data_IF_236748144240
#
_entry.id   IF_236748144240
#
_cell.length_a   1.000
_cell.length_b   1.000
_cell.length_c   1.000
_cell.angle_alpha   90.00
_cell.angle_beta   90.00
_cell.angle_gamma   90.00
#
_symmetry.space_group_name_H-M   'P 1'
#
loop_
_entity.id
_entity.type
_entity.pdbx_description
1 polymer ?
#
# COMPACT_ATOMS: atom_id res chain seq x y z
N UNK A 1 -5.24 3.75 -56.35
CA UNK A 1 -4.80 2.82 -55.83
C UNK A 1 -3.78 3.76 -54.63
N UNK A 2 -4.81 3.64 -53.21
CA UNK A 2 -3.59 4.84 -52.43
C UNK A 2 -3.10 4.13 -51.31
N UNK A 3 -1.72 3.97 -51.28
CA UNK A 3 -0.83 3.40 -50.41
C UNK A 3 -1.41 4.29 -48.73
N UNK A 4 -1.81 3.28 -48.10
CA UNK A 4 -1.65 3.27 -46.48
C UNK A 4 -0.14 3.19 -45.94
N UNK A 5 0.64 4.44 -45.50
CA UNK A 5 1.37 4.53 -44.35
C UNK A 5 1.10 3.56 -43.04
N UNK A 6 1.58 2.63 -42.76
CA UNK A 6 1.65 2.02 -41.56
C UNK A 6 2.34 3.58 -40.89
N UNK A 7 1.47 3.80 -39.73
CA UNK A 7 2.09 4.47 -38.89
C UNK A 7 2.31 3.31 -37.34
N UNK A 8 3.82 3.15 -37.24
CA UNK A 8 4.27 1.75 -36.27
C UNK A 8 3.69 2.40 -34.89
N UNK A 9 2.74 1.08 -34.03
CA UNK A 9 2.08 1.42 -33.15
C UNK A 9 3.15 1.03 -32.28
N UNK A 10 3.89 2.02 -31.38
CA UNK A 10 4.85 1.32 -30.13
C UNK A 10 4.10 0.32 -29.52
N UNK A 11 5.04 -0.63 -29.04
CA UNK A 11 4.64 -1.98 -28.05
C UNK A 11 4.47 -1.34 -26.66
N UNK A 12 3.07 -1.76 -26.04
CA UNK A 12 3.15 -1.32 -24.77
C UNK A 12 3.87 -1.66 -23.86
N UNK A 13 4.89 -2.72 -24.07
CA UNK A 13 6.20 -2.80 -22.85
C UNK A 13 6.96 -1.73 -23.25
N UNK A 14 7.10 -1.24 -24.31
CA UNK A 14 7.82 0.35 -24.31
C UNK A 14 7.28 1.25 -23.83
N UNK A 15 6.01 1.52 -23.33
CA UNK A 15 5.42 2.54 -22.93
C UNK A 15 5.73 2.38 -21.33
N UNK A 16 5.15 1.00 -21.26
CA UNK A 16 5.67 1.11 -19.93
C UNK A 16 7.29 1.45 -19.53
N UNK A 17 8.02 0.44 -19.62
CA UNK A 17 9.64 1.13 -19.82
C UNK A 17 9.76 2.24 -20.02
N UNK A 18 9.22 3.44 -20.59
CA UNK A 18 9.53 4.69 -20.53
C UNK A 18 8.84 5.56 -19.55
N UNK A 19 7.82 5.30 -19.66
CA UNK A 19 7.08 5.59 -18.07
C UNK A 19 7.68 5.41 -16.84
N UNK A 20 8.56 4.12 -16.76
CA UNK A 20 9.35 3.73 -15.93
C UNK A 20 10.95 4.19 -15.73
N UNK A 21 11.08 4.78 -16.55
CA UNK A 21 12.45 5.42 -16.94
C UNK A 21 12.32 7.07 -16.55
N UNK A 22 11.34 7.09 -16.95
CA UNK A 22 11.48 8.85 -16.03
C UNK A 22 10.63 8.73 -14.44
N UNK A 23 10.57 7.72 -13.92
CA UNK A 23 9.89 7.26 -12.49
C UNK A 23 11.96 7.23 -11.87
N UNK A 24 12.99 6.67 -12.68
CA UNK A 24 14.45 6.30 -11.82
C UNK A 24 15.03 7.69 -12.15
N UNK A 25 14.77 8.68 -12.69
CA UNK A 25 15.20 10.12 -13.22
C UNK A 25 14.59 11.12 -12.18
N UNK A 26 13.63 11.21 -11.55
CA UNK A 26 12.42 12.04 -10.96
C UNK A 26 12.44 11.23 -9.43
N UNK A 27 12.63 10.31 -9.33
CA UNK A 27 13.02 9.54 -7.81
C UNK A 27 14.27 9.66 -7.32
N UNK A 28 15.26 9.66 -8.02
CA UNK A 28 16.61 9.66 -7.64
C UNK A 28 16.94 11.04 -7.43
N UNK A 29 16.39 11.90 -8.32
CA UNK A 29 16.50 13.19 -7.83
C UNK A 29 15.80 14.22 -6.76
N UNK A 30 14.65 13.88 -6.33
CA UNK A 30 13.50 13.69 -5.61
C UNK A 30 14.36 13.95 -3.76
N UNK A 31 15.00 12.14 -3.98
CA UNK A 31 15.68 11.77 -2.34
C UNK A 31 17.02 12.73 -2.34
N UNK A 32 18.04 13.00 -3.44
CA UNK A 32 19.15 13.74 -3.52
C UNK A 32 18.95 15.18 -2.79
N UNK A 33 17.74 15.68 -3.68
CA UNK A 33 17.66 16.99 -2.49
C UNK A 33 17.23 16.83 -1.07
N UNK A 34 16.40 15.71 -0.86
CA UNK A 34 15.68 15.69 0.66
C UNK A 34 16.95 15.03 1.09
N UNK A 35 18.20 14.89 1.10
CA UNK A 35 19.29 14.21 1.69
C UNK A 35 20.16 15.58 2.04
N UNK A 36 20.00 16.31 1.14
CA UNK A 36 21.24 18.16 1.25
C UNK A 36 19.91 19.11 2.11
N UNK A 37 19.02 19.18 2.49
CA UNK A 37 17.99 19.53 3.39
C UNK A 37 17.90 19.20 4.86
N UNK A 38 18.97 18.24 4.88
CA UNK A 38 18.84 17.94 6.84
C UNK A 38 19.41 18.83 7.62
N UNK A 39 17.92 19.29 8.27
CA UNK A 39 17.84 19.99 9.59
C UNK A 39 16.94 19.04 10.26
N UNK A 40 17.52 18.50 11.16
CA UNK A 40 16.61 18.12 12.43
C UNK A 40 15.46 18.86 12.95
N UNK A 41 14.02 18.84 12.50
CA UNK A 41 13.46 19.93 12.89
C UNK A 41 12.55 18.93 13.98
N UNK A 42 13.35 19.21 15.48
CA UNK A 42 12.34 19.06 16.64
C UNK A 42 10.72 19.35 16.43
N UNK A 43 9.87 18.96 16.10
CA UNK A 43 8.40 19.37 16.09
C UNK A 43 7.85 19.36 17.50
N UNK A 44 8.01 20.57 18.31
CA UNK A 44 6.88 19.87 19.79
C UNK A 44 5.82 20.17 18.78
N UNK A 45 4.65 18.87 19.29
CA UNK A 45 3.94 18.09 18.90
C UNK A 45 2.80 18.90 20.47
N UNK A 46 2.26 19.98 20.29
CA UNK A 46 1.21 19.93 21.19
C UNK A 46 0.08 19.45 20.31
N UNK A 47 0.26 18.12 20.34
CA UNK A 47 -1.41 17.34 19.88
C UNK A 47 -2.31 17.12 21.50
N UNK A 48 -3.62 17.07 20.61
CA UNK A 48 -4.42 16.86 21.59
C UNK A 48 -4.09 15.29 21.57
N UNK A 49 -3.28 14.40 22.45
CA UNK A 49 -3.39 13.40 22.64
C UNK A 49 -5.05 12.90 23.57
N UNK A 50 -6.04 12.47 22.89
CA UNK A 50 -7.08 11.60 23.29
C UNK A 50 -6.49 10.42 23.96
N UNK A 51 -6.06 10.71 25.03
CA UNK A 51 -5.62 9.04 26.02
C UNK A 51 -6.72 8.29 26.07
N UNK A 52 -6.59 7.23 26.22
CA UNK A 52 -7.05 5.69 25.90
C UNK A 52 -7.11 6.22 27.55
N UNK A 53 -8.63 5.44 28.05
CA UNK A 53 -9.32 5.36 29.23
C UNK A 53 -8.19 3.96 29.06
N UNK A 54 -7.03 3.94 30.29
CA UNK A 54 -6.30 2.12 30.81
C UNK A 54 -7.49 1.87 32.05
N UNK A 55 -7.88 1.24 31.20
CA UNK A 55 -9.01 0.25 32.38
C UNK A 55 -10.42 -0.26 31.82
N UNK A 56 -10.49 -0.84 30.55
CA UNK A 56 -11.34 -2.31 30.11
C UNK A 56 -10.17 -3.17 29.13
N UNK A 57 -10.82 -4.40 29.91
CA UNK A 57 -10.06 -5.49 30.13
C UNK A 57 -11.57 -6.45 29.36
N UNK A 58 -11.19 -7.08 28.78
CA UNK A 58 -12.36 -8.80 28.80
C UNK A 58 -13.96 -8.04 27.97
N UNK A 59 -13.56 -7.71 26.96
CA UNK A 59 -14.67 -8.37 25.82
C UNK A 59 -13.89 -8.42 24.62
N UNK A 60 -13.93 -9.41 23.65
CA UNK A 60 -13.28 -10.05 22.96
C UNK A 60 -13.17 -9.00 21.73
N UNK A 61 -11.93 -8.98 21.65
CA UNK A 61 -11.56 -7.42 20.30
C UNK A 61 -12.36 -7.83 19.45
N UNK A 62 -12.96 -7.05 18.41
CA UNK A 62 -13.39 -7.29 17.59
C UNK A 62 -12.51 -7.40 16.71
N UNK A 63 -12.94 -8.92 15.34
CA UNK A 63 -11.95 -9.17 14.23
C UNK A 63 -12.59 -8.26 13.16
N UNK A 64 -11.36 -8.09 12.39
CA UNK A 64 -10.97 -7.11 10.82
C UNK A 64 -11.00 -8.63 9.94
N UNK A 65 -11.79 -8.20 8.63
CA UNK A 65 -11.50 -9.01 7.52
C UNK A 65 -10.26 -8.51 6.76
N UNK A 66 -9.45 -9.37 6.27
CA UNK A 66 -8.43 -8.76 5.36
C UNK A 66 -8.40 -8.51 3.36
N UNK A 67 -8.26 -7.85 3.16
CA UNK A 67 -9.08 -7.54 1.85
C UNK A 67 -7.70 -6.71 1.32
N UNK A 68 -6.95 -7.69 0.25
CA UNK A 68 -5.84 -7.64 -0.34
C UNK A 68 -6.14 -7.28 -2.10
N UNK A 69 -5.78 -5.93 -2.36
CA UNK A 69 -6.01 -5.92 -3.79
C UNK A 69 -4.94 -6.07 -4.50
N UNK A 70 -5.00 -6.81 -5.41
CA UNK A 70 -4.20 -7.35 -6.53
C UNK A 70 -4.36 -7.70 -7.84
N UNK A 71 -3.39 -7.78 -8.93
CA UNK A 71 -3.42 -8.21 -10.61
C UNK A 71 -3.12 -9.57 -10.67
N UNK A 72 -3.13 -10.37 -12.30
CA UNK A 72 -2.77 -11.02 -12.33
C UNK A 72 -1.33 -11.42 -12.52
N UNK A 73 -0.37 -10.33 -12.64
CA UNK A 73 0.78 -10.11 -13.29
C UNK A 73 1.88 -11.13 -12.08
N UNK A 74 2.60 -11.71 -12.83
CA UNK A 74 4.09 -12.49 -11.80
C UNK A 74 3.76 -11.33 -10.64
N UNK A 75 4.93 -10.47 -10.70
CA UNK A 75 5.19 -9.39 -9.57
C UNK A 75 4.14 -9.61 -8.90
N UNK A 76 2.76 -9.65 -8.79
CA UNK A 76 1.90 -8.75 -8.04
C UNK A 76 1.31 -10.91 -7.02
N UNK A 77 1.22 -11.67 -8.28
CA UNK A 77 1.15 -12.81 -7.77
C UNK A 77 1.87 -13.42 -6.69
N UNK A 78 3.44 -13.63 -7.16
CA UNK A 78 4.51 -14.14 -5.75
C UNK A 78 4.61 -12.93 -4.12
N UNK A 79 4.07 -11.73 -4.04
CA UNK A 79 3.67 -11.02 -3.01
C UNK A 79 2.53 -11.06 -2.43
N UNK A 80 1.42 -11.45 -3.07
CA UNK A 80 0.32 -12.13 -2.28
C UNK A 80 0.71 -13.10 -2.05
N UNK A 81 1.26 -14.19 -2.06
CA UNK A 81 1.37 -15.92 -1.80
C UNK A 81 2.31 -14.90 -0.17
N UNK A 82 3.36 -14.77 -0.29
CA UNK A 82 4.34 -14.31 1.23
C UNK A 82 3.23 -13.25 1.86
N UNK A 83 2.35 -12.64 1.49
CA UNK A 83 1.70 -11.58 2.39
C UNK A 83 0.51 -12.75 3.04
N UNK A 84 -0.50 -13.44 2.08
CA UNK A 84 -0.97 -14.65 2.76
C UNK A 84 -0.43 -15.76 3.26
N UNK A 85 0.90 -16.21 3.41
CA UNK A 85 1.48 -16.90 4.18
C UNK A 85 1.66 -16.22 5.93
N UNK A 86 2.17 -15.04 5.66
CA UNK A 86 2.08 -14.42 6.58
C UNK A 86 1.22 -13.93 7.38
N UNK A 87 -0.18 -14.06 6.99
CA UNK A 87 -1.16 -13.67 7.29
C UNK A 87 -1.89 -14.48 7.93
N UNK A 88 -1.84 -16.46 7.46
CA UNK A 88 -2.23 -17.33 8.34
C UNK A 88 -1.37 -17.44 9.15
N UNK A 89 -0.69 -17.32 9.55
CA UNK A 89 0.90 -17.66 10.75
C UNK A 89 0.02 -16.61 11.74
N UNK A 90 0.33 -14.92 11.45
CA UNK A 90 -0.14 -14.29 12.43
C UNK A 90 -1.53 -14.31 12.61
N UNK A 91 -2.36 -15.02 11.92
CA UNK A 91 -4.26 -15.03 12.23
C UNK A 91 -4.28 -15.84 13.67
N UNK A 92 -2.97 -17.02 14.01
CA UNK A 92 -3.25 -17.89 14.63
C UNK A 92 -2.60 -17.18 15.94
N UNK A 93 -1.91 -16.30 16.12
CA UNK A 93 -1.19 -15.69 17.01
C UNK A 93 -1.86 -15.31 18.16
N UNK A 94 -1.72 -15.55 19.57
CA UNK A 94 -2.21 -14.54 20.41
C UNK A 94 -2.15 -12.83 20.27
N UNK A 95 -3.35 -12.52 20.66
CA UNK A 95 -3.45 -10.72 20.69
C UNK A 95 -3.87 -10.28 19.09
N UNK A 96 -3.74 -10.88 18.17
CA UNK A 96 -4.26 -10.97 16.55
C UNK A 96 -5.98 -11.14 16.71
N UNK A 97 -6.21 -9.50 15.74
CA UNK A 97 -7.73 -9.83 15.89
C UNK A 97 -8.10 -10.11 14.10
N UNK A 98 -7.37 -10.63 13.04
CA UNK A 98 -7.16 -10.79 11.96
C UNK A 98 -9.02 -11.96 11.71
N UNK A 99 -9.40 -11.85 10.96
CA UNK A 99 -10.66 -12.48 10.62
C UNK A 99 -10.41 -13.03 9.59
N UNK A 100 -11.26 -12.83 8.39
CA UNK A 100 -11.35 -13.46 7.13
C UNK A 100 -10.24 -12.69 5.87
N UNK A 101 -9.92 -13.43 5.23
CA UNK A 101 -9.20 -13.08 4.09
C UNK A 101 -9.98 -12.91 2.44
N UNK A 102 -9.86 -11.68 1.78
CA UNK A 102 -9.91 -12.13 0.25
C UNK A 102 -8.97 -11.14 -0.36
N UNK A 103 -8.24 -11.85 -1.24
CA UNK A 103 -7.60 -11.16 -2.48
C UNK A 103 -8.97 -10.79 -3.36
N UNK A 104 -8.85 -9.63 -3.44
CA UNK A 104 -9.34 -8.74 -4.47
C UNK A 104 -8.76 -8.80 -5.92
N UNK A 105 -8.97 -9.43 -7.22
CA UNK A 105 -8.17 -10.02 -8.10
C UNK A 105 -9.14 -8.66 -9.22
N UNK A 106 -8.54 -7.72 -9.07
CA UNK A 106 -8.88 -6.68 -10.23
C UNK A 106 -8.40 -6.66 -11.68
N UNK A 107 -8.24 -7.84 -11.97
CA UNK A 107 -7.84 -8.19 -13.91
C UNK A 107 -8.90 -8.78 -14.55
N UNK A 108 -10.12 -8.87 -13.87
CA UNK A 108 -11.19 -9.28 -14.57
C UNK A 108 -11.22 -10.88 -15.01
N UNK A 109 -10.26 -11.56 -14.59
CA UNK A 109 -9.70 -12.58 -15.16
C UNK A 109 -9.30 -14.06 -14.14
N UNK A 110 -9.86 -15.48 -13.94
CA UNK A 110 -9.37 -16.07 -12.80
C UNK A 110 -7.69 -16.32 -12.99
N UNK A 111 -7.19 -17.11 -11.94
CA UNK A 111 -5.76 -17.30 -12.11
C UNK A 111 -6.02 -18.25 -11.22
N UNK A 112 -4.68 -19.19 -10.96
CA UNK A 112 -3.97 -20.34 -10.45
C UNK A 112 -3.79 -20.00 -8.71
N UNK A 113 -3.77 -19.06 -8.46
CA UNK A 113 -3.76 -18.53 -7.31
C UNK A 113 -4.96 -18.49 -6.04
N UNK A 114 -5.90 -18.83 -6.92
CA UNK A 114 -7.62 -18.79 -6.34
C UNK A 114 -7.70 -20.40 -5.65
N UNK A 115 -7.16 -21.28 -6.17
CA UNK A 115 -6.44 -22.66 -5.27
C UNK A 115 -5.63 -22.59 -4.09
N UNK A 116 -5.34 -21.22 -3.84
CA UNK A 116 -4.64 -21.34 -2.75
C UNK A 116 -5.11 -20.07 -1.68
N UNK A 117 -5.43 -18.97 -2.13
CA UNK A 117 -5.60 -18.33 -1.79
C UNK A 117 -7.30 -17.48 -1.85
N UNK A 118 -8.10 -17.23 -0.91
CA UNK A 118 -9.97 -16.46 -0.63
C UNK A 118 -9.75 -15.67 -2.12
N UNK A 119 -10.01 -15.63 -2.67
CA UNK A 119 -10.23 -14.61 -3.87
C UNK A 119 -11.77 -14.60 -4.63
N UNK A 120 -12.01 -12.95 -4.61
CA UNK A 120 -13.05 -12.54 -5.90
C UNK A 120 -12.48 -11.97 -6.70
N UNK A 121 -13.35 -12.29 -8.08
CA UNK A 121 -12.94 -11.45 -9.07
C UNK A 121 -13.46 -10.16 -9.19
N UNK A 122 -12.80 -9.21 -9.85
CA UNK A 122 -13.74 -8.15 -10.10
C UNK A 122 -13.38 -7.59 -11.13
N UNK A 123 -14.37 -6.91 -12.01
CA UNK A 123 -13.42 -6.23 -13.08
C UNK A 123 -12.67 -5.20 -12.88
N UNK A 124 -11.27 -4.71 -14.20
CA UNK A 124 -10.73 -3.57 -14.26
C UNK A 124 -11.75 -2.32 -14.68
N UNK A 125 -11.13 -1.56 -14.29
CA UNK A 125 -11.62 0.04 -14.80
C UNK A 125 -12.07 -0.07 -16.31
N UNK A 126 -12.84 0.43 -17.19
CA UNK A 126 -12.85 0.12 -18.74
C UNK A 126 -11.98 0.86 -18.84
N UNK A 127 -11.74 0.16 -20.11
CA UNK A 127 -10.09 0.41 -20.73
C UNK A 127 -10.45 2.26 -21.48
N UNK A 128 -9.17 3.10 -21.03
CA UNK A 128 -8.99 4.24 -20.95
C UNK A 128 -9.43 5.23 -19.65
N UNK A 129 -10.30 4.69 -18.90
CA UNK A 129 -10.69 5.85 -17.86
C UNK A 129 -9.07 5.81 -16.87
N UNK A 130 -8.44 4.66 -16.98
CA UNK A 130 -7.69 4.82 -15.64
C UNK A 130 -6.35 5.62 -16.49
N UNK A 131 -6.34 6.08 -17.47
CA UNK A 131 -5.26 6.60 -18.36
C UNK A 131 -3.78 6.04 -18.14
N UNK A 132 -3.53 4.84 -18.42
CA UNK A 132 -2.46 4.17 -17.87
C UNK A 132 -1.98 4.36 -16.50
N UNK A 133 -2.56 4.54 -15.40
CA UNK A 133 -2.38 4.06 -13.99
C UNK A 133 -3.18 3.35 -13.24
N UNK A 134 -2.46 2.50 -13.61
CA UNK A 134 -3.30 1.12 -13.10
C UNK A 134 -3.49 1.07 -11.66
N UNK A 135 -3.35 2.21 -11.01
CA UNK A 135 -3.64 2.42 -9.52
C UNK A 135 -5.14 2.61 -9.14
N UNK A 136 -5.59 3.11 -10.32
CA UNK A 136 -7.04 3.36 -10.06
C UNK A 136 -8.12 2.52 -10.27
N UNK A 137 -7.74 1.51 -10.42
CA UNK A 137 -8.40 0.00 -10.20
C UNK A 137 -8.59 -0.41 -8.71
N UNK A 138 -7.80 0.11 -8.42
CA UNK A 138 -7.89 0.06 -6.80
C UNK A 138 -9.25 0.04 -5.83
N UNK A 139 -9.66 1.51 -5.98
CA UNK A 139 -11.23 2.05 -5.01
C UNK A 139 -11.80 1.54 -6.26
N UNK A 140 -11.95 1.30 -7.72
CA UNK A 140 -12.91 0.17 -8.23
C UNK A 140 -13.31 -0.65 -8.10
N UNK A 141 -12.08 -1.55 -7.63
CA UNK A 141 -11.95 -3.09 -7.07
C UNK A 141 -12.58 -3.24 -5.83
N UNK A 142 -12.81 -2.52 -4.91
CA UNK A 142 -13.39 -2.34 -3.21
C UNK A 142 -14.47 -2.07 -3.89
N UNK A 143 -14.94 -1.23 -4.91
CA UNK A 143 -16.87 -0.86 -4.72
C UNK A 143 -17.03 -2.13 -5.24
N UNK A 144 -16.75 -3.11 -5.96
CA UNK A 144 -17.53 -4.06 -6.81
C UNK A 144 -17.23 -5.13 -5.52
N UNK A 145 -15.91 -5.34 -5.14
CA UNK A 145 -16.11 -6.20 -3.89
C UNK A 145 -16.96 -5.99 -2.36
N UNK A 146 -16.89 -5.30 -2.46
CA UNK A 146 -18.12 -4.55 -1.50
C UNK A 146 -19.51 -4.79 -1.65
N UNK A 147 -19.95 -4.60 -2.70
CA UNK A 147 -21.24 -4.96 -3.24
C UNK A 147 -21.72 -6.64 -3.40
N UNK A 148 -20.85 -7.26 -3.94
CA UNK A 148 -20.71 -8.36 -4.13
C UNK A 148 -20.41 -9.62 -2.76
N UNK A 149 -19.23 -9.22 -2.24
CA UNK A 149 -18.83 -10.23 -1.06
C UNK A 149 -19.66 -10.32 0.21
N UNK A 150 -19.96 -11.84 0.96
CA UNK A 150 -20.03 -11.96 1.84
C UNK A 150 -18.98 -11.91 2.95
N UNK A 151 -18.84 -10.55 3.89
CA UNK A 151 -17.79 -10.52 4.62
C UNK A 151 -18.66 -10.55 5.77
N UNK A 152 -17.94 -11.54 7.14
CA UNK A 152 -18.72 -11.19 8.29
C UNK A 152 -18.47 -10.89 9.28
N UNK A 153 -16.97 -10.19 9.22
CA UNK A 153 -16.32 -8.95 9.82
C UNK A 153 -17.16 -7.89 10.02
N UNK A 154 -17.20 -7.10 10.75
CA UNK A 154 -17.86 -5.47 10.83
C UNK A 154 -16.62 -4.76 10.39
N UNK A 155 -15.34 -5.13 10.43
CA UNK A 155 -14.22 -4.41 10.10
C UNK A 155 -13.41 -5.33 8.79
N UNK A 156 -12.72 -4.29 8.05
CA UNK A 156 -11.59 -4.40 7.21
C UNK A 156 -10.31 -3.87 7.24
N UNK A 157 -9.16 -4.67 7.15
CA UNK A 157 -7.73 -3.89 7.09
C UNK A 157 -7.78 -3.78 5.55
N UNK A 158 -7.76 -2.82 4.96
CA UNK A 158 -7.14 -2.74 3.60
C UNK A 158 -5.63 -2.71 3.86
N UNK A 159 -5.11 -3.85 2.70
CA UNK A 159 -3.69 -4.36 2.82
C UNK A 159 -2.88 -4.38 1.09
N UNK A 160 -1.94 -4.47 1.07
CA UNK A 160 -1.34 -4.32 -0.04
C UNK A 160 -0.33 -5.67 -0.47
N UNK A 161 -0.15 -5.65 -1.81
CA UNK A 161 0.99 -7.25 -1.93
C UNK A 161 2.01 -7.09 -1.16
N UNK A 162 2.72 -6.16 -0.63
CA UNK A 162 4.53 -5.74 -0.25
C UNK A 162 4.04 -5.18 1.21
N UNK A 163 2.94 -6.11 1.80
CA UNK A 163 3.12 -6.26 3.15
C UNK A 163 3.36 -7.50 3.64
N UNK A 164 4.34 -7.44 4.83
CA UNK A 164 4.71 -8.64 5.44
C UNK A 164 3.98 -8.53 6.54
N UNK A 165 3.31 -9.59 7.33
CA UNK A 165 2.67 -9.60 9.02
C UNK A 165 3.71 -9.51 9.75
N UNK A 166 4.66 -8.88 10.36
CA UNK A 166 5.17 -9.80 11.79
C UNK A 166 5.28 -9.51 12.89
N UNK A 167 4.42 -8.97 13.89
CA UNK A 167 4.00 -9.29 14.61
C UNK A 167 2.23 -9.72 14.87
N UNK A 168 1.54 -9.82 15.65
CA UNK A 168 0.06 -10.06 15.75
C UNK A 168 -0.58 -8.93 16.18
N UNK A 169 -1.87 -8.49 14.99
CA UNK A 169 -2.17 -7.50 15.07
C UNK A 169 -3.49 -7.27 15.55
N UNK A 170 -3.91 -6.18 16.17
CA UNK A 170 -4.80 -6.65 16.97
C UNK A 170 -5.93 -5.16 16.08
N UNK A 171 -7.61 -4.61 16.40
CA UNK A 171 -7.81 -4.38 15.95
C UNK A 171 -7.75 -2.68 16.28
N UNK A 172 -6.86 -1.84 15.47
CA UNK A 172 -5.87 -0.52 16.23
C UNK A 172 -7.79 0.11 16.01
N UNK A 173 -8.43 0.13 14.97
CA UNK A 173 -10.02 1.16 14.70
C UNK A 173 -10.39 0.99 16.14
N UNK A 174 -11.66 1.68 16.32
CA UNK A 174 -12.07 1.93 17.57
C UNK A 174 -13.53 2.30 16.94
N UNK A 175 -14.83 1.82 17.88
CA UNK A 175 -15.98 2.64 17.33
C UNK A 175 -16.07 2.90 15.76
N UNK A 176 -16.55 3.90 15.07
CA UNK A 176 -16.38 4.48 13.66
C UNK A 176 -15.29 5.03 13.43
N UNK A 177 -14.41 5.06 14.34
CA UNK A 177 -12.92 5.92 14.02
C UNK A 177 -12.33 4.81 13.51
N UNK A 178 -11.77 4.81 12.04
CA UNK A 178 -10.87 3.86 11.71
C UNK A 178 -9.39 4.48 12.15
N UNK A 179 -8.13 3.38 12.01
CA UNK A 179 -6.50 3.25 11.82
C UNK A 179 -6.27 3.34 11.27
N UNK A 180 -5.37 4.24 10.73
CA UNK A 180 -4.59 4.23 9.48
C UNK A 180 -3.27 5.04 9.73
N UNK A 181 -1.88 4.19 9.18
CA UNK A 181 -0.99 5.24 8.93
C UNK A 181 -0.76 6.53 8.35
N UNK A 182 -0.05 7.17 8.77
CA UNK A 182 0.56 8.49 8.41
C UNK A 182 1.02 8.85 7.68
N UNK A 183 1.33 9.15 6.05
CA UNK A 183 2.36 9.41 5.38
C UNK A 183 2.66 10.69 5.16
N UNK A 184 4.21 10.64 5.17
CA UNK A 184 4.70 12.15 6.18
C UNK A 184 5.08 12.89 4.31
N UNK A 185 4.59 12.27 2.96
CA UNK A 185 4.51 12.70 1.87
C UNK A 185 2.91 13.28 1.66
N UNK A 186 1.96 12.41 2.17
CA UNK A 186 0.30 13.11 1.99
C UNK A 186 0.66 14.63 3.04
N UNK A 187 -0.26 15.77 2.25
CA UNK A 187 0.61 16.31 3.37
C UNK A 187 -0.75 17.78 2.45
N UNK A 188 -1.83 17.48 2.99
CA UNK A 188 -3.21 18.19 2.49
C UNK A 188 -2.88 19.92 2.95
N UNK A 189 -2.44 20.22 3.99
CA UNK A 189 -2.39 21.44 4.32
C UNK A 189 -1.13 22.43 2.84
N UNK A 190 -0.36 22.01 2.73
CA UNK A 190 1.00 21.92 1.57
C UNK A 190 0.25 22.04 0.69
N UNK A 191 -0.53 21.66 0.16
CA UNK A 191 -1.42 21.68 -0.82
C UNK A 191 -3.09 22.35 -1.16
N UNK A 192 -3.04 23.04 -0.09
CA UNK A 192 -4.51 23.58 -0.29
C UNK A 192 -5.44 24.04 -1.20
N UNK A 193 -4.65 24.94 -1.93
CA UNK A 193 -5.02 25.44 -3.34
C UNK A 193 -5.77 24.01 -4.36
N UNK A 194 -4.94 23.00 -4.33
CA UNK A 194 -5.10 21.48 -4.89
C UNK A 194 -6.47 20.69 -4.54
N UNK A 195 -6.43 21.00 -2.79
CA UNK A 195 -7.36 20.15 -2.58
C UNK A 195 -8.56 20.78 -2.48
N UNK A 196 -8.51 21.85 -2.37
CA UNK A 196 -9.93 22.56 -2.45
C UNK A 196 -10.86 22.80 -3.73
N UNK A 197 -10.00 22.27 -4.59
CA UNK A 197 -10.97 21.45 -5.89
C UNK A 197 -12.03 20.24 -5.79
N UNK A 198 -11.86 19.73 -4.70
CA UNK A 198 -12.50 18.56 -4.10
C UNK A 198 -12.76 18.14 -2.60
N UNK A 199 -12.20 18.77 -1.81
CA UNK A 199 -12.79 19.35 -0.22
C UNK A 199 -13.07 21.02 -0.13
N UNK A 200 -14.60 21.26 -0.49
CA UNK A 200 -14.94 22.55 -0.92
C UNK A 200 -14.53 23.09 0.77
N UNK A 201 -14.50 24.94 0.77
CA UNK A 201 -14.30 25.32 2.04
C UNK A 201 -15.71 25.40 2.97
N UNK A 202 -16.87 24.83 2.84
CA UNK A 202 -18.25 24.50 3.52
C UNK A 202 -17.86 23.09 4.10
N UNK A 203 -17.31 22.50 3.75
CA UNK A 203 -16.96 20.75 4.20
C UNK A 203 -15.77 21.14 5.17
N UNK A 204 -15.20 22.40 5.69
CA UNK A 204 -13.99 22.52 6.96
C UNK A 204 -12.89 23.03 6.07
N UNK A 205 -12.46 22.94 7.37
CA UNK A 205 -10.76 23.12 6.86
C UNK A 205 -9.70 22.16 6.97
N UNK A 206 -8.86 21.87 5.64
CA UNK A 206 -8.42 21.27 4.73
C UNK A 206 -7.27 20.21 5.90
N UNK A 207 -7.40 20.97 7.12
CA UNK A 207 -6.44 20.21 8.16
C UNK A 207 -7.64 19.19 8.55
N UNK A 208 -8.88 18.97 8.07
CA UNK A 208 -10.32 17.68 8.16
C UNK A 208 -9.32 16.61 7.41
N UNK A 209 -8.79 16.97 6.12
CA UNK A 209 -8.23 15.63 5.52
C UNK A 209 -7.14 15.15 6.37
N UNK A 210 -6.82 14.04 6.60
CA UNK A 210 -5.68 13.61 7.47
C UNK A 210 -4.62 12.89 6.27
N UNK A 211 -3.25 12.92 6.98
CA UNK A 211 -2.27 13.20 6.03
C UNK A 211 -1.76 11.37 6.23
N UNK A 212 -2.86 10.63 5.42
CA UNK A 212 -3.29 9.21 5.27
C UNK A 212 -3.48 8.70 3.13
N UNK A 213 -3.26 7.15 3.32
CA UNK A 213 -3.78 6.58 1.92
C UNK A 213 -4.65 5.14 2.50
N UNK A 214 -5.02 4.91 1.80
CA UNK A 214 -6.31 3.80 1.78
C UNK A 214 -5.49 2.36 2.89
N UNK A 215 -4.10 2.35 2.80
CA UNK A 215 -3.34 1.54 3.01
C UNK A 215 -2.26 1.34 3.52
N UNK A 216 -1.56 0.95 5.26
CA UNK A 216 -2.76 0.26 5.76
C UNK A 216 -4.11 0.84 6.56
N UNK A 217 -5.14 0.66 6.37
CA UNK A 217 -6.41 1.58 7.11
C UNK A 217 -6.88 0.13 7.72
N UNK A 218 -7.59 0.07 9.02
CA UNK A 218 -8.74 -0.56 9.21
C UNK A 218 -9.45 0.23 9.59
N UNK A 219 -10.78 0.02 9.01
CA UNK A 219 -12.05 0.54 8.62
C UNK A 219 -13.45 -0.05 8.62
N UNK A 220 -14.38 0.36 9.54
CA UNK A 220 -15.56 -0.46 9.56
C UNK A 220 -16.22 -0.45 8.18
N UNK A 221 -16.60 -1.54 8.05
CA UNK A 221 -17.59 -1.74 6.51
C UNK A 221 -18.46 -0.75 6.02
N UNK A 222 -19.04 -0.99 6.91
CA UNK A 222 -20.33 0.68 6.41
C UNK A 222 -19.62 1.71 6.49
N UNK A 223 -18.43 2.19 6.54
CA UNK A 223 -17.88 3.20 6.38
C UNK A 223 -17.37 3.57 5.03
N UNK A 224 -16.37 2.04 5.05
CA UNK A 224 -15.71 2.21 3.66
C UNK A 224 -16.91 1.90 2.35
N UNK A 225 -17.78 1.33 2.52
CA UNK A 225 -19.14 0.99 1.57
C UNK A 225 -19.90 2.27 1.52
N UNK A 226 -20.10 3.41 2.19
CA UNK A 226 -19.96 4.75 2.00
C UNK A 226 -18.87 5.49 0.98
N UNK A 227 -18.04 5.43 1.47
CA UNK A 227 -16.21 5.88 0.76
C UNK A 227 -16.25 5.18 -0.36
N UNK A 228 -16.04 4.31 -0.68
CA UNK A 228 -15.57 3.79 -1.69
C UNK A 228 -16.19 4.09 -3.03
N UNK A 229 -17.45 4.72 -3.52
CA UNK A 229 -17.71 5.44 -4.15
C UNK A 229 -16.80 6.53 -4.69
N UNK A 230 -17.00 7.19 -3.63
CA UNK A 230 -16.46 8.39 -3.16
C UNK A 230 -14.75 8.59 -3.88
N UNK A 231 -14.12 7.85 -2.91
CA UNK A 231 -12.63 7.27 -2.92
C UNK A 231 -12.43 7.15 -4.68
N UNK A 232 -13.68 6.30 -5.47
CA UNK A 232 -13.18 6.29 -6.90
C UNK A 232 -13.47 7.55 -7.89
N UNK A 233 -14.55 8.15 -7.48
CA UNK A 233 -14.77 8.78 -8.33
C UNK A 233 -13.90 10.43 -7.87
N UNK A 234 -13.26 10.90 -6.82
CA UNK A 234 -12.11 11.64 -6.86
C UNK A 234 -11.12 11.13 -7.41
N UNK A 235 -10.69 10.62 -7.39
CA UNK A 235 -9.43 9.38 -7.86
C UNK A 235 -9.76 9.87 -9.21
N UNK A 236 -10.46 9.34 -9.85
CA UNK A 236 -10.53 9.71 -11.63
C UNK A 236 -10.83 11.50 -11.65
N UNK A 237 -11.36 12.16 -11.15
CA UNK A 237 -11.38 13.40 -11.30
C UNK A 237 -9.96 14.06 -11.16
N UNK A 238 -9.54 13.79 -9.77
CA UNK A 238 -7.62 14.34 -10.08
C UNK A 238 -7.08 13.85 -11.18
N UNK A 239 -7.34 12.47 -11.54
CA UNK A 239 -6.45 11.83 -12.63
C UNK A 239 -7.06 13.02 -14.13
N UNK A 240 -8.13 13.13 -14.04
CA UNK A 240 -8.59 13.92 -14.99
C UNK A 240 -8.11 15.47 -15.21
N UNK A 241 -7.74 16.05 -14.05
CA UNK A 241 -7.42 17.28 -13.79
C UNK A 241 -5.50 17.49 -14.26
N UNK A 242 -5.16 18.20 -14.54
CA UNK A 242 -3.89 18.10 -15.40
C UNK A 242 -2.70 18.74 -14.05
N UNK A 243 -3.40 19.18 -13.33
CA UNK A 243 -2.51 20.10 -12.58
C UNK A 243 -2.36 19.07 -11.28
N UNK A 244 -3.35 18.70 -10.91
CA UNK A 244 -3.43 17.49 -9.35
C UNK A 244 -2.80 16.41 -10.48
N UNK A 245 -2.83 16.08 -11.47
CA UNK A 245 -2.25 14.46 -11.55
C UNK A 245 -0.74 15.39 -11.81
N UNK A 246 -0.43 15.80 -12.38
CA UNK A 246 1.03 16.24 -11.92
C UNK A 246 1.56 16.97 -10.31
N UNK A 247 0.66 17.29 -9.74
CA UNK A 247 1.14 17.69 -8.17
C UNK A 247 1.40 16.23 -7.41
N UNK A 248 0.34 15.34 -7.82
CA UNK A 248 -0.26 14.11 -6.71
C UNK A 248 0.71 13.28 -7.74
N UNK A 249 0.98 13.09 -8.62
CA UNK A 249 1.40 11.78 -9.54
C UNK A 249 1.16 10.22 -9.01
N UNK A 250 1.84 9.76 -8.20
CA UNK A 250 1.50 8.28 -8.01
C UNK A 250 1.39 8.13 -7.13
N UNK A 251 1.10 9.11 -5.76
CA UNK A 251 0.54 9.03 -4.85
C UNK A 251 -1.32 9.47 -5.20
N UNK A 252 -1.72 9.96 -6.27
CA UNK A 252 -3.06 10.83 -6.54
C UNK A 252 -4.34 9.60 -5.56
N UNK A 253 -4.55 8.25 -5.92
CA UNK A 253 -5.34 7.52 -5.19
C UNK A 253 -5.28 7.68 -3.83
N UNK A 254 -4.19 7.88 -3.22
CA UNK A 254 -4.20 7.76 -1.98
C UNK A 254 -4.67 9.55 -1.50
N UNK A 255 -4.59 10.36 -1.89
CA UNK A 255 -5.22 11.73 -2.06
C UNK A 255 -6.53 11.96 -2.05
N UNK A 256 -6.94 10.71 -3.06
CA UNK A 256 -7.92 10.57 -3.48
C UNK A 256 -9.16 9.93 -2.10
N UNK A 257 -8.35 9.13 -1.46
CA UNK A 257 -8.84 8.59 -0.27
C UNK A 257 -9.13 9.03 0.83
N UNK A 258 -8.37 9.70 1.22
CA UNK A 258 -8.17 10.80 2.31
C UNK A 258 -9.11 12.46 2.20
N UNK A 259 -9.33 12.47 0.56
CA UNK A 259 -10.24 13.76 0.36
C UNK A 259 -11.76 12.71 0.64
N UNK A 260 -12.32 11.56 0.14
CA UNK A 260 -13.10 11.51 -0.28
C UNK A 260 -13.97 10.85 1.53
N UNK A 261 -12.71 10.48 2.31
CA UNK A 261 -13.30 9.80 3.66
C UNK A 261 -13.31 11.27 4.80
N UNK A 262 -12.64 12.88 4.51
CA UNK A 262 -12.67 13.66 5.02
C UNK A 262 -14.31 14.59 4.43
N UNK A 263 -14.65 14.12 3.03
CA UNK A 263 -16.24 14.45 2.57
C UNK A 263 -17.41 13.78 3.49
N UNK A 264 -17.11 12.56 3.73
CA UNK A 264 -18.10 11.40 4.82
C UNK A 264 -17.78 12.31 6.11
N UNK A 265 -17.13 12.90 6.63
CA UNK A 265 -16.63 13.48 8.14
C UNK A 265 -15.51 12.30 9.03
N UNK A 266 -15.07 11.57 7.92
CA UNK A 266 -14.41 10.29 9.04
C UNK A 266 -12.81 10.76 9.31
N UNK A 267 -12.20 10.55 10.52
CA UNK A 267 -11.59 10.64 10.88
C UNK A 267 -10.24 9.73 11.31
N UNK A 268 -9.11 9.77 11.16
CA UNK A 268 -8.74 8.49 11.39
C UNK A 268 -7.49 8.35 12.53
N UNK A 269 -7.38 7.63 13.69
CA UNK A 269 -6.43 7.42 14.16
C UNK A 269 -5.36 6.95 13.90
N UNK A 270 -4.56 7.86 13.73
CA UNK A 270 -3.21 8.06 13.01
C UNK A 270 -2.02 6.73 14.03
N UNK A 271 -1.59 5.85 13.49
CA UNK A 271 -0.73 5.36 14.30
C UNK A 271 0.57 4.85 13.17
N UNK A 272 1.63 5.68 13.88
CA UNK A 272 3.01 5.51 13.27
C UNK A 272 3.99 4.00 13.75
N UNK A 273 2.84 3.29 14.42
CA UNK A 273 3.01 1.61 14.76
C UNK A 273 2.80 0.82 14.12
N UNK A 274 1.58 1.43 12.87
CA UNK A 274 0.93 0.39 12.42
C UNK A 274 2.13 -0.05 10.63
N UNK A 275 3.07 0.43 10.36
CA UNK A 275 3.62 -0.31 9.41
C UNK A 275 5.21 0.21 9.72
N UNK A 276 6.49 -0.15 8.78
CA UNK A 276 7.73 0.19 9.00
C UNK A 276 7.87 0.17 7.77
N UNK A 277 8.91 0.86 6.92
CA UNK A 277 9.52 1.14 5.20
C UNK A 277 10.73 1.32 5.37
N UNK A 278 11.57 -0.28 5.36
CA UNK A 278 12.77 -0.38 5.34
C UNK A 278 13.31 -0.41 4.20
N UNK A 279 14.19 0.55 3.91
CA UNK A 279 15.78 0.42 4.71
C UNK A 279 15.82 1.46 5.67
N UNK A 280 14.87 2.41 5.90
CA UNK A 280 14.79 3.69 6.13
C UNK A 280 14.02 3.60 7.77
N UNK A 281 12.88 2.59 7.83
CA UNK A 281 12.58 2.42 9.65
C UNK A 281 13.78 1.14 10.22
N UNK A 282 14.76 1.55 11.00
CA UNK A 282 15.89 0.41 11.42
C UNK A 282 15.42 -0.59 12.38
N UNK A 283 14.46 -0.86 13.19
CA UNK A 283 14.01 -1.31 13.96
C UNK A 283 12.11 -2.05 13.78
N UNK A 284 12.35 -3.30 13.69
CA UNK A 284 10.92 -3.57 13.81
C UNK A 284 9.98 -3.49 15.14
N UNK A 285 10.52 -3.67 16.39
CA UNK A 285 9.97 -3.57 17.51
C UNK A 285 8.47 -4.15 17.82
N UNK A 286 7.68 -3.28 18.12
CA UNK A 286 6.40 -3.71 18.18
C UNK A 286 5.15 -3.18 16.85
N UNK A 287 6.05 -3.38 15.88
CA UNK A 287 5.39 -2.67 14.54
C UNK A 287 4.79 -3.87 14.04
N UNK A 288 3.48 -3.84 13.34
CA UNK A 288 2.51 -4.87 12.74
C UNK A 288 3.16 -5.02 11.74
N UNK A 289 3.80 -4.45 10.33
CA UNK A 289 3.39 -4.50 8.83
C UNK A 289 5.03 -4.11 8.27
N UNK A 290 5.71 -4.74 7.59
CA UNK A 290 7.06 -4.48 6.71
C UNK A 290 6.25 -4.41 5.62
N UNK A 291 5.94 -3.24 5.01
CA UNK A 291 5.85 -2.27 3.71
C UNK A 291 7.10 -2.39 2.96
N UNK A 292 7.54 -3.27 2.17
CA UNK A 292 8.84 -3.38 1.87
C UNK A 292 9.10 -2.90 0.12
N UNK A 293 8.54 -1.69 0.18
CA UNK A 293 8.41 -0.44 -1.22
C UNK A 293 9.71 -0.11 -1.73
N UNK A 294 11.14 0.12 -0.83
CA UNK A 294 12.07 0.35 -1.24
C UNK A 294 13.28 -0.42 -1.59
N UNK A 295 13.98 -0.22 -2.52
CA UNK A 295 15.03 -1.03 -2.71
C UNK A 295 16.06 -0.91 -1.56
N UNK A 296 16.33 -2.07 -1.14
CA UNK A 296 17.56 -2.12 0.27
C UNK A 296 18.93 -2.64 -0.65
N UNK A 297 19.59 -1.51 -1.08
CA UNK A 297 20.96 -1.91 -1.78
C UNK A 297 21.85 -1.59 -0.48
N UNK A 298 22.52 -2.62 -0.43
CA UNK A 298 24.18 -2.66 0.42
C UNK A 298 25.70 -2.71 0.26
N UNK A 299 26.69 -2.23 0.62
CA UNK A 299 27.61 -2.46 0.58
C UNK A 299 28.23 -3.71 1.11
N UNK A 300 29.17 -4.33 1.25
CA UNK A 300 29.25 -6.01 2.10
C UNK A 300 29.85 -5.05 3.39
N UNK A 301 29.85 -3.94 3.66
CA UNK A 301 30.44 -3.14 4.77
C UNK A 301 28.86 -3.02 5.75
N UNK A 302 27.89 -3.33 5.23
CA UNK A 302 26.90 -3.06 5.48
C UNK A 302 26.33 -1.43 5.68
N UNK A 303 26.85 -0.75 4.45
CA UNK A 303 26.30 1.13 4.22
C UNK A 303 25.61 0.89 3.64
N UNK A 304 23.94 1.78 3.49
CA UNK A 304 23.06 1.90 2.06
C UNK A 304 23.90 2.53 0.74
N UNK A 305 23.58 1.75 0.32
CA UNK A 305 24.05 2.33 -1.27
C UNK A 305 23.57 3.60 -2.29
N UNK A 306 23.10 4.57 -1.66
CA UNK A 306 21.74 5.47 -2.45
C UNK A 306 21.87 5.64 -4.08
N UNK A 307 20.93 5.15 -4.46
CA UNK A 307 20.63 5.32 -5.91
C UNK A 307 21.37 4.18 -7.02
N UNK A 308 22.27 3.31 -6.07
CA UNK A 308 23.15 2.34 -7.09
C UNK A 308 22.85 1.19 -6.35
N UNK A 309 23.21 0.27 -7.33
CA UNK A 309 22.94 -1.48 -6.91
C UNK A 309 24.17 -1.69 -6.28
N UNK A 310 23.76 -2.08 -5.04
CA UNK A 310 24.67 -3.06 -3.62
C UNK A 310 24.91 -3.77 -4.54
N UNK A 311 26.72 -3.84 -3.55
CA UNK A 311 26.96 -5.53 -3.39
C UNK A 311 26.12 -6.57 -2.88
N UNK A 312 24.92 -5.94 -2.31
CA UNK A 312 24.14 -7.20 -1.84
C UNK A 312 22.93 -6.34 -1.88
N UNK A 313 21.56 -6.82 -2.52
CA UNK A 313 20.68 -5.94 -2.43
C UNK A 313 19.42 -6.93 -2.11
N UNK A 314 18.13 -6.24 -1.68
CA UNK A 314 16.65 -6.70 -2.14
C UNK A 314 16.17 -5.31 -2.72
N UNK A 315 15.29 -5.72 -3.38
CA UNK A 315 14.65 -5.20 -4.35
C UNK A 315 13.19 -5.95 -4.99
N UNK A 316 11.80 -5.94 -4.81
CA UNK A 316 11.27 -6.49 -5.72
C UNK A 316 11.35 -6.62 -6.90
N UNK A 317 11.33 -5.01 -7.11
CA UNK A 317 11.26 -4.95 -8.41
C UNK A 317 12.46 -5.97 -9.69
N UNK A 318 13.30 -6.31 -8.42
CA UNK A 318 14.34 -7.24 -9.45
C UNK A 318 13.45 -8.69 -9.76
N UNK A 319 12.51 -8.40 -9.50
CA UNK A 319 11.57 -10.18 -9.62
C UNK A 319 10.00 -9.36 -10.30
N UNK A 320 9.82 -8.57 -11.40
CA UNK A 320 8.91 -8.32 -12.23
C UNK A 320 8.46 -9.44 -12.75
N UNK A 321 9.01 -10.38 -13.58
CA UNK A 321 8.76 -11.74 -14.03
C UNK A 321 8.30 -12.96 -13.85
N UNK A 322 8.55 -13.11 -12.27
CA UNK A 322 8.40 -14.17 -11.65
C UNK A 322 8.49 -13.93 -10.45
N UNK A 323 8.93 -14.82 -9.30
CA UNK A 323 9.17 -14.93 -8.18
C UNK A 323 10.77 -14.78 -7.49
N UNK A 324 11.07 -14.22 -6.52
CA UNK A 324 12.65 -14.40 -5.90
C UNK A 324 12.57 -15.54 -5.68
N UNK A 325 14.36 -15.94 -6.44
CA UNK A 325 14.88 -17.79 -5.94
C UNK A 325 14.61 -17.93 -4.50
N UNK A 326 14.76 -18.88 -4.03
CA UNK A 326 14.43 -19.83 -2.88
C UNK A 326 15.77 -19.46 -1.88
N UNK A 327 15.95 -19.47 -0.79
CA UNK A 327 17.52 -19.28 0.01
C UNK A 327 18.00 -17.96 -0.32
N UNK A 328 17.48 -16.34 -0.78
CA UNK A 328 18.34 -15.03 -1.07
C UNK A 328 19.41 -15.05 0.31
N UNK A 329 20.19 -14.47 -0.03
CA UNK A 329 21.46 -14.24 0.80
C UNK A 329 21.13 -13.18 1.85
N UNK A 330 21.25 -13.42 3.23
CA UNK A 330 21.43 -12.30 4.31
C UNK A 330 21.52 -11.38 3.63
N UNK A 331 21.92 -10.36 4.81
CA UNK A 331 22.41 -9.23 4.26
C UNK A 331 23.71 -8.97 5.25
N UNK A 332 24.91 -8.14 4.82
CA UNK A 332 25.64 -8.30 5.13
C UNK A 332 25.86 -7.60 6.78
N UNK A 333 26.71 -8.13 7.87
CA UNK A 333 26.67 -7.24 9.14
C UNK A 333 26.60 -5.78 8.77
N UNK A 334 25.96 -5.36 10.18
CA UNK A 334 25.93 -3.63 10.10
C UNK A 334 24.33 -3.49 9.09
N UNK A 335 23.75 -3.93 8.51
CA UNK A 335 22.11 -3.74 7.63
C UNK A 335 21.43 -4.03 8.85
N UNK A 336 20.55 -2.72 8.82
CA UNK A 336 18.97 -2.97 9.95
C UNK A 336 18.51 -3.71 10.00
N UNK A 337 17.86 -4.12 11.15
CA UNK A 337 17.17 -5.25 11.44
C UNK A 337 15.87 -5.53 11.26
N UNK A 338 15.57 -4.58 11.05
CA UNK A 338 14.54 -4.85 9.55
C UNK A 338 14.13 -5.32 8.56
N UNK A 339 15.53 -5.11 7.37
CA UNK A 339 15.65 -5.55 6.78
C UNK A 339 16.36 -6.93 6.63
N UNK A 340 17.18 -7.51 7.85
CA UNK A 340 17.41 -8.79 8.10
C UNK A 340 15.97 -9.46 8.05
N UNK A 341 14.95 -8.68 8.84
CA UNK A 341 13.56 -9.77 9.31
C UNK A 341 13.13 -9.66 7.52
N UNK A 342 13.16 -8.77 7.01
CA UNK A 342 12.60 -9.05 5.85
C UNK A 342 12.59 -9.93 4.84
N UNK A 343 14.26 -10.16 4.79
CA UNK A 343 14.39 -11.01 4.20
C UNK A 343 14.27 -12.28 4.34
N UNK A 344 14.50 -12.90 5.81
CA UNK A 344 14.21 -13.75 6.75
C UNK A 344 13.06 -14.31 6.37
N UNK A 345 12.26 -13.10 6.45
CA UNK A 345 10.64 -13.53 6.05
C UNK A 345 10.27 -14.30 4.82
N UNK A 346 10.98 -13.61 3.94
CA UNK A 346 10.65 -14.22 2.57
C UNK A 346 11.38 -15.47 2.40
N UNK A 347 12.40 -15.80 2.89
CA UNK A 347 13.23 -16.77 2.70
C UNK A 347 12.24 -18.02 3.48
N UNK A 348 11.81 -17.82 4.63
CA UNK A 348 10.71 -18.38 5.07
C UNK A 348 9.49 -18.49 4.34
N UNK A 349 9.13 -17.89 3.89
CA UNK A 349 8.04 -17.82 3.02
C UNK A 349 8.03 -18.87 1.68
N UNK A 350 8.90 -18.52 1.14
CA UNK A 350 9.52 -19.14 0.00
C UNK A 350 9.94 -20.86 0.10
N UNK A 351 10.71 -21.09 1.37
CA UNK A 351 10.73 -22.89 1.43
C UNK A 351 9.21 -23.61 1.77
N UNK A 352 8.26 -22.83 2.40
CA UNK A 352 7.40 -23.47 3.11
C UNK A 352 6.47 -23.19 2.04
N UNK A 353 6.05 -22.49 0.98
CA UNK A 353 4.87 -22.39 0.10
C UNK A 353 5.19 -23.12 -1.21
N UNK A 354 4.36 -24.34 -1.19
CA UNK A 354 4.31 -25.14 -2.20
C UNK A 354 4.94 -24.90 -3.67
N UNK A 355 5.05 -25.13 -4.65
CA UNK A 355 5.25 -24.90 -5.91
C UNK A 355 5.85 -23.55 -6.16
N UNK A 356 6.47 -22.90 -5.58
CA UNK A 356 7.09 -21.37 -5.10
C UNK A 356 7.85 -21.25 -6.76
N UNK A 357 8.86 -22.11 -7.40
CA UNK A 357 9.42 -21.52 -8.41
C UNK A 357 8.37 -21.79 -10.01
N UNK A 358 7.62 -22.59 -9.95
CA UNK A 358 6.39 -22.64 -10.84
C UNK A 358 4.90 -22.34 -10.38
N UNK A 359 4.96 -21.03 -9.77
CA UNK A 359 3.61 -20.61 -9.19
C UNK A 359 2.40 -20.70 -10.32
#
# INVERSE_FOLDING_TARGET
MIVRKNVGRASPFLLVLLAFGFFIGTYNLCILVMHKSGRSISVDSNDPIVSRPDGLSVGGSVKFHVALTATDAPYSKWQCRIMYYWYKKMKEMPGSDMGGFTRVLHSGNPDNLMDEIPTMIVDPLPDGLDQGYIVLNRPWAFVQWLEKAVIEEEYILMAEPDHVFVNPLPNLAHGDNPAAFPFFYIKPAEHEKIVRKYYPEEMGPVTNVDPIGNSPVIIKKSILEKIAPTWMNVSLQMKDDPETDKAFGWVLEMYGYAVASALHGVRHILRDDFMLQPPWDLEVGKKFIIHYTYGCDYNMKGELTYGKIGEWRFDKRSHLQGPPPKNLSLPPPGVPESVVRLVKAVNEATANIPNWDTP
#
